data_IF_641305657316
#
_entry.id   IF_641305657316
#
_cell.length_a   1.000
_cell.length_b   1.000
_cell.length_c   1.000
_cell.angle_alpha   90.00
_cell.angle_beta   90.00
_cell.angle_gamma   90.00
#
_symmetry.space_group_name_H-M   'P 1'
#
loop_
_entity.id
_entity.type
_entity.pdbx_description
1 polymer ?
#
# COMPACT_ATOMS: atom_id res chain seq x y z
N UNK A 1 -7.15 -17.81 -15.78
CA UNK A 1 -7.66 -18.53 -14.99
C UNK A 1 -8.63 -17.25 -14.50
N UNK A 2 -9.76 -17.42 -13.43
CA UNK A 2 -10.83 -16.54 -13.50
C UNK A 2 -10.19 -16.49 -11.98
N UNK A 3 -10.11 -14.53 -12.03
CA UNK A 3 -9.33 -14.05 -10.57
C UNK A 3 -10.38 -13.70 -10.02
N UNK A 4 -11.81 -13.47 -10.02
CA UNK A 4 -13.01 -13.71 -8.94
C UNK A 4 -12.84 -15.03 -8.29
N UNK A 5 -12.90 -16.28 -8.96
CA UNK A 5 -13.03 -17.26 -8.24
C UNK A 5 -11.59 -17.39 -7.16
N UNK A 6 -10.66 -17.18 -7.90
CA UNK A 6 -9.09 -17.37 -7.46
C UNK A 6 -9.31 -16.08 -5.58
N UNK A 7 -9.89 -15.01 -5.94
CA UNK A 7 -10.32 -14.22 -5.08
C UNK A 7 -11.25 -15.04 -3.73
N UNK A 8 -12.28 -15.25 -4.02
CA UNK A 8 -13.40 -16.08 -3.24
C UNK A 8 -13.10 -17.11 -2.77
N UNK A 9 -12.00 -17.96 -3.24
CA UNK A 9 -11.30 -19.21 -2.51
C UNK A 9 -10.26 -18.55 -1.42
N UNK A 10 -9.42 -17.55 -1.27
CA UNK A 10 -8.78 -16.68 -1.02
C UNK A 10 -9.10 -16.48 0.31
N UNK A 11 -10.69 -15.57 0.19
CA UNK A 11 -11.19 -15.16 1.33
C UNK A 11 -12.25 -16.39 2.32
N UNK A 12 -12.70 -17.81 1.36
CA UNK A 12 -12.74 -18.39 2.10
C UNK A 12 -11.64 -19.43 3.38
N UNK A 13 -10.52 -19.64 2.17
CA UNK A 13 -9.10 -20.33 3.07
C UNK A 13 -9.19 -19.40 4.59
N UNK A 14 -8.96 -17.98 4.29
CA UNK A 14 -8.81 -16.87 5.52
C UNK A 14 -9.67 -17.22 6.40
N UNK A 15 -10.69 -17.40 5.97
CA UNK A 15 -11.77 -17.24 6.92
C UNK A 15 -12.00 -18.80 7.87
N UNK A 16 -11.52 -19.63 6.93
CA UNK A 16 -11.40 -21.30 7.43
C UNK A 16 -9.90 -21.18 8.42
N UNK A 17 -8.96 -20.21 8.48
CA UNK A 17 -7.76 -20.16 9.13
C UNK A 17 -8.17 -19.54 10.37
N UNK A 18 -9.06 -19.39 10.57
CA UNK A 18 -9.67 -18.10 12.15
C UNK A 18 -8.84 -17.09 11.98
N UNK A 19 -7.91 -16.78 10.93
CA UNK A 19 -6.90 -15.44 11.14
C UNK A 19 -8.17 -14.22 10.81
N UNK A 20 -7.97 -12.92 11.89
CA UNK A 20 -9.13 -11.94 11.47
C UNK A 20 -8.84 -11.14 10.27
N UNK A 21 -9.36 -10.93 9.36
CA UNK A 21 -9.66 -10.43 7.76
C UNK A 21 -9.05 -9.37 8.05
N UNK A 22 -8.86 -7.93 9.20
CA UNK A 22 -8.42 -6.58 9.79
C UNK A 22 -6.54 -7.16 9.20
N UNK A 23 -6.06 -8.17 9.48
CA UNK A 23 -4.70 -8.74 9.49
C UNK A 23 -4.18 -8.86 8.05
N UNK A 24 -5.33 -9.03 7.36
CA UNK A 24 -4.60 -9.76 6.31
C UNK A 24 -5.27 -8.58 4.88
N UNK A 25 -4.03 -8.49 3.92
CA UNK A 25 -4.15 -7.91 2.68
C UNK A 25 -3.97 -8.85 1.43
N UNK A 26 -5.30 -8.28 0.91
CA UNK A 26 -5.34 -9.22 -0.05
C UNK A 26 -5.17 -8.52 -1.59
N UNK A 27 -3.95 -8.89 -2.45
CA UNK A 27 -3.56 -8.02 -3.19
C UNK A 27 -3.87 -8.20 -4.63
N UNK A 28 -3.10 -7.81 -5.59
CA UNK A 28 -3.88 -7.39 -7.16
C UNK A 28 -5.10 -7.62 -7.27
N UNK A 29 -5.95 -6.68 -6.83
CA UNK A 29 -7.04 -6.45 -6.74
C UNK A 29 -7.83 -5.51 -8.31
N UNK A 30 -8.85 -5.62 -8.61
CA UNK A 30 -9.87 -5.05 -9.50
C UNK A 30 -10.68 -4.35 -9.96
N UNK A 31 -11.83 -3.75 -10.61
CA UNK A 31 -12.84 -3.53 -10.08
C UNK A 31 -14.01 -4.50 -10.15
N UNK A 32 -13.28 -5.77 -10.67
CA UNK A 32 -14.37 -6.87 -10.52
C UNK A 32 -14.30 -7.84 -8.80
N UNK A 33 -13.09 -7.90 -8.37
CA UNK A 33 -12.94 -8.30 -6.81
C UNK A 33 -13.25 -7.45 -6.06
N UNK A 34 -12.71 -5.98 -5.82
CA UNK A 34 -12.80 -5.05 -4.62
C UNK A 34 -13.99 -4.92 -4.15
N UNK A 35 -15.27 -5.60 -4.48
CA UNK A 35 -16.36 -5.34 -4.20
C UNK A 35 -16.42 -6.24 -2.87
N UNK A 36 -15.80 -7.61 -3.33
CA UNK A 36 -15.76 -8.93 -2.25
C UNK A 36 -14.89 -8.25 -1.04
N UNK A 37 -13.88 -7.81 -1.85
CA UNK A 37 -12.53 -7.88 -0.33
C UNK A 37 -12.79 -6.50 0.82
N UNK A 38 -13.87 -5.74 0.33
CA UNK A 38 -14.09 -4.70 1.23
C UNK A 38 -15.35 -5.41 2.07
N UNK A 39 -16.08 -5.99 1.59
CA UNK A 39 -17.26 -6.52 2.30
C UNK A 39 -17.20 -7.60 3.17
N UNK A 40 -15.56 -7.68 3.27
CA UNK A 40 -14.95 -8.64 3.92
C UNK A 40 -14.18 -8.60 5.20
N UNK A 41 -13.91 -7.03 5.62
CA UNK A 41 -13.07 -6.12 6.25
C UNK A 41 -11.78 -6.15 5.92
N UNK A 42 -11.20 -7.32 4.95
CA UNK A 42 -9.77 -7.13 4.55
C UNK A 42 -9.25 -6.01 4.32
N UNK A 43 -7.99 -5.27 4.33
CA UNK A 43 -7.05 -4.53 3.55
C UNK A 43 -6.84 -4.86 1.65
N UNK A 44 -7.86 -4.13 0.98
CA UNK A 44 -7.68 -4.19 -0.11
C UNK A 44 -6.34 -3.50 -0.79
N UNK A 45 -5.50 -4.41 -1.44
CA UNK A 45 -3.90 -4.56 -2.11
C UNK A 45 -4.00 -4.14 -3.62
N UNK A 46 -3.55 -2.86 -4.30
CA UNK A 46 -3.68 -2.96 -5.41
C UNK A 46 -2.01 -2.53 -6.33
N UNK A 47 -1.87 -3.78 -7.30
CA UNK A 47 -0.34 -3.97 -7.91
C UNK A 47 -0.59 -2.33 -8.92
N UNK A 48 -0.04 -1.33 -9.41
CA UNK A 48 -0.52 -0.87 -10.36
C UNK A 48 0.77 -0.80 -11.11
N UNK A 49 0.98 -1.07 -12.15
CA UNK A 49 1.93 -2.35 -13.15
C UNK A 49 1.51 -1.90 -14.50
N UNK A 50 2.83 -1.42 -15.10
CA UNK A 50 2.68 -1.52 -16.81
C UNK A 50 1.63 -2.58 -17.51
N UNK A 51 1.01 -2.20 -18.54
CA UNK A 51 0.34 -2.91 -19.63
C UNK A 51 -0.74 -4.26 -19.16
N UNK A 52 -0.33 -4.71 -18.24
CA UNK A 52 -1.20 -5.96 -17.47
C UNK A 52 -1.84 -5.81 -15.93
N UNK A 53 -1.65 -4.76 -15.10
CA UNK A 53 -2.58 -4.76 -13.94
C UNK A 53 -3.51 -3.32 -13.55
N UNK A 54 -3.72 -2.46 -12.72
CA UNK A 54 -4.34 -1.43 -12.74
C UNK A 54 -3.35 -0.52 -13.41
N UNK A 55 -3.80 0.91 -13.55
CA UNK A 55 -3.62 2.12 -14.12
C UNK A 55 -3.76 2.61 -13.08
N UNK A 56 -3.01 4.19 -13.03
CA UNK A 56 -3.14 5.16 -11.92
C UNK A 56 -5.04 5.99 -12.32
N UNK A 57 -5.44 5.71 -13.34
CA UNK A 57 -6.86 7.00 -13.57
C UNK A 57 -7.68 5.62 -13.11
N UNK A 58 -7.26 4.08 -13.52
CA UNK A 58 -8.18 3.04 -13.21
C UNK A 58 -8.42 3.23 -11.47
N UNK A 59 -7.55 3.38 -11.01
CA UNK A 59 -7.36 3.68 -9.42
C UNK A 59 -8.49 4.77 -9.12
N UNK A 60 -7.65 5.73 -9.20
CA UNK A 60 -8.76 6.87 -8.94
C UNK A 60 -10.55 6.89 -8.91
N UNK A 61 -11.42 5.80 -10.32
CA UNK A 61 -12.28 5.80 -10.35
C UNK A 61 -12.64 4.34 -9.27
N UNK A 62 -11.89 3.66 -8.80
CA UNK A 62 -12.05 2.66 -7.71
C UNK A 62 -12.02 3.44 -6.37
N UNK A 63 -11.35 4.19 -6.16
CA UNK A 63 -11.21 4.86 -5.05
C UNK A 63 -12.64 6.11 -5.03
N UNK A 64 -13.11 6.53 -5.70
CA UNK A 64 -14.36 7.27 -6.41
C UNK A 64 -15.77 6.28 -5.79
N UNK A 65 -15.58 5.15 -6.27
CA UNK A 65 -16.61 4.48 -6.60
C UNK A 65 -17.01 3.64 -5.25
N UNK A 66 -15.52 3.24 -4.74
CA UNK A 66 -15.36 2.32 -3.05
C UNK A 66 -14.85 3.01 -1.43
N UNK A 67 -14.90 4.01 -2.25
CA UNK A 67 -13.64 5.46 -0.95
C UNK A 67 -12.26 4.64 -0.88
N UNK A 68 -11.60 5.69 0.10
CA UNK A 68 -10.46 5.03 0.42
C UNK A 68 -10.15 4.16 1.77
N UNK A 69 -10.65 4.13 2.70
CA UNK A 69 -10.40 2.64 4.01
C UNK A 69 -10.42 1.94 3.07
N UNK A 70 -8.83 1.19 4.22
CA UNK A 70 -8.53 0.00 4.07
C UNK A 70 -7.98 -0.39 2.68
N UNK A 71 -7.43 0.98 1.80
CA UNK A 71 -6.71 0.38 0.92
C UNK A 71 -5.39 0.81 0.43
N UNK A 72 -4.44 -0.25 -0.43
CA UNK A 72 -2.97 -0.19 -0.35
C UNK A 72 -2.79 -0.22 -1.56
N UNK A 73 -1.80 1.21 -2.02
CA UNK A 73 -1.40 0.75 -3.54
C UNK A 73 0.08 0.18 -3.83
N UNK A 74 0.52 -0.31 -4.67
CA UNK A 74 1.72 -0.65 -4.62
C UNK A 74 2.34 -0.71 -6.44
N UNK A 75 4.05 -0.41 -6.63
CA UNK A 75 4.73 -0.61 -8.15
C UNK A 75 4.30 -1.61 -8.57
N UNK A 76 4.45 -2.98 -7.54
CA UNK A 76 4.49 -4.36 -7.74
C UNK A 76 6.57 -4.76 -8.70
N UNK A 77 7.31 -3.48 -8.03
CA UNK A 77 8.27 -3.66 -8.63
C UNK A 77 9.30 -5.11 -8.82
N UNK A 78 8.51 -6.08 -9.33
CA UNK A 78 9.26 -7.56 -9.95
C UNK A 78 10.14 -7.62 -11.20
N UNK A 79 10.45 -8.30 -11.50
CA UNK A 79 11.10 -9.33 -12.50
C UNK A 79 10.67 -8.70 -14.23
N UNK A 80 9.47 -8.03 -14.10
CA UNK A 80 9.13 -7.69 -15.40
C UNK A 80 9.33 -6.03 -15.53
N UNK A 81 9.17 -5.92 -16.56
CA UNK A 81 8.83 -4.09 -16.99
C UNK A 81 7.61 -3.34 -15.73
N UNK A 82 8.37 -3.22 -14.86
CA UNK A 82 7.87 -2.38 -13.82
C UNK A 82 8.29 -0.91 -13.73
N UNK A 83 7.36 -0.10 -12.58
CA UNK A 83 7.77 1.11 -12.73
C UNK A 83 7.42 1.86 -11.09
N UNK A 84 9.35 2.08 -10.04
CA UNK A 84 8.96 1.85 -9.38
C UNK A 84 8.16 3.46 -8.44
N UNK A 85 8.00 4.33 -9.56
CA UNK A 85 7.54 5.68 -9.45
C UNK A 85 5.65 5.46 -9.10
N UNK A 86 5.06 4.16 -9.81
CA UNK A 86 3.77 3.92 -9.68
C UNK A 86 2.84 4.84 -8.53
N UNK A 87 3.34 4.42 -7.54
CA UNK A 87 2.76 5.28 -6.30
C UNK A 87 2.61 6.87 -6.45
N UNK A 88 3.47 7.28 -6.48
CA UNK A 88 3.84 8.59 -6.83
C UNK A 88 3.23 9.10 -7.79
N UNK A 89 3.33 8.97 -8.92
CA UNK A 89 2.40 9.12 -10.58
C UNK A 89 1.03 8.81 -10.20
N UNK A 90 0.37 8.06 -9.09
CA UNK A 90 -0.90 7.52 -8.90
C UNK A 90 -1.44 9.02 -8.10
N UNK A 91 -1.12 9.22 -7.25
CA UNK A 91 -1.08 10.50 -6.38
C UNK A 91 -1.16 11.78 -7.37
N UNK A 92 -0.39 12.12 -8.05
CA UNK A 92 -0.32 13.02 -9.19
C UNK A 92 -1.75 12.69 -10.35
N UNK A 93 -1.94 12.03 -10.38
CA UNK A 93 -3.49 11.58 -11.24
C UNK A 93 -4.69 11.98 -10.31
N UNK A 94 -4.56 11.40 -9.02
CA UNK A 94 -5.36 11.81 -7.84
C UNK A 94 -5.42 13.54 -7.43
N UNK A 95 -4.41 13.59 -7.53
CA UNK A 95 -4.62 15.28 -7.11
C UNK A 95 -5.28 15.96 -8.80
N UNK A 96 -4.91 15.81 -9.89
CA UNK A 96 -5.09 16.27 -11.21
C UNK A 96 -6.83 15.79 -11.29
N UNK A 97 -7.35 14.66 -10.56
CA UNK A 97 -9.10 14.53 -10.58
C UNK A 97 -9.46 15.05 -9.46
N UNK A 98 -8.92 15.74 -9.03
CA UNK A 98 -9.58 16.66 -7.50
C UNK A 98 -9.81 16.10 -6.55
N UNK A 99 -9.46 14.95 -5.97
CA UNK A 99 -9.11 14.40 -4.50
C UNK A 99 -9.15 14.80 -3.90
N UNK A 100 -9.46 14.97 -2.53
CA UNK A 100 -9.43 15.97 -1.77
C UNK A 100 -7.17 14.87 -1.00
N UNK A 101 -6.70 15.83 -0.38
CA UNK A 101 -5.18 15.21 0.07
C UNK A 101 -5.48 14.07 1.02
N UNK A 102 -6.38 14.69 2.02
CA UNK A 102 -6.98 13.60 2.85
C UNK A 102 -6.94 12.42 2.69
N UNK A 103 -7.33 11.77 1.31
CA UNK A 103 -7.76 10.59 0.86
C UNK A 103 -6.52 10.03 0.25
N UNK A 104 -5.95 11.17 -0.08
CA UNK A 104 -4.69 10.89 -0.75
C UNK A 104 -3.40 10.19 0.28
N UNK A 105 -3.41 11.06 1.22
CA UNK A 105 -2.58 10.93 2.60
C UNK A 105 -2.99 9.11 3.14
N UNK A 106 -4.55 9.16 3.05
CA UNK A 106 -4.92 8.12 3.68
C UNK A 106 -4.76 6.56 2.95
N UNK A 107 -4.66 6.88 1.65
CA UNK A 107 -3.85 6.09 0.62
C UNK A 107 -2.39 5.40 0.58
N UNK A 108 -1.81 6.70 1.08
CA UNK A 108 -0.32 6.57 0.65
C UNK A 108 0.33 6.32 1.87
N UNK A 109 -0.16 6.54 3.32
CA UNK A 109 0.53 7.01 4.68
C UNK A 109 -0.18 6.26 5.59
N UNK A 110 -1.99 6.89 6.04
CA UNK A 110 -2.04 6.35 7.08
C UNK A 110 -2.44 4.36 6.42
N UNK A 111 -3.35 4.03 5.62
CA UNK A 111 -3.53 2.74 5.56
C UNK A 111 -2.08 2.00 5.59
N UNK A 112 -1.36 2.15 4.83
CA UNK A 112 -0.28 1.57 5.26
C UNK A 112 0.60 1.07 6.22
N UNK A 113 0.45 2.18 7.22
CA UNK A 113 1.49 2.29 8.46
C UNK A 113 0.50 1.57 9.60
N UNK A 114 -1.17 1.95 9.55
CA UNK A 114 -2.27 1.14 10.30
C UNK A 114 -2.07 -0.25 10.36
N UNK A 115 -1.94 -0.76 9.27
CA UNK A 115 -1.70 -2.22 8.30
C UNK A 115 -0.22 -3.09 8.89
N UNK A 116 0.87 -2.30 8.92
CA UNK A 116 1.86 -3.16 9.46
C UNK A 116 2.22 -2.37 10.91
N UNK A 117 1.77 -1.37 11.60
CA UNK A 117 1.83 -1.69 12.72
C UNK A 117 1.14 -2.26 13.77
N UNK A 118 0.30 -2.94 13.10
CA UNK A 118 -0.12 -4.66 13.68
C UNK A 118 1.21 -5.27 14.28
N UNK A 119 1.86 -5.13 13.51
CA UNK A 119 3.35 -6.22 13.78
C UNK A 119 4.13 -5.81 15.35
N UNK A 120 3.93 -4.77 15.90
CA UNK A 120 4.38 -3.49 17.12
C UNK A 120 5.63 -3.08 16.58
N UNK A 121 5.85 -3.52 15.19
CA UNK A 121 7.47 -2.90 14.44
C UNK A 121 7.75 -1.17 13.86
N UNK A 122 6.65 -0.80 13.66
CA UNK A 122 6.23 0.50 13.01
C UNK A 122 5.13 1.28 13.71
N UNK A 123 5.63 2.55 14.30
CA UNK A 123 3.95 3.29 14.56
C UNK A 123 4.19 4.81 13.81
N UNK A 124 3.41 5.58 13.63
CA UNK A 124 3.11 6.66 13.39
C UNK A 124 4.16 7.66 14.06
N UNK A 125 4.44 7.59 15.47
CA UNK A 125 5.04 8.30 16.51
C UNK A 125 6.68 8.01 15.84
N UNK A 126 7.58 7.32 15.19
CA UNK A 126 8.00 6.52 14.62
C UNK A 126 8.51 7.68 13.70
N UNK A 127 7.68 8.28 12.72
CA UNK A 127 7.93 9.29 11.77
C UNK A 127 7.75 11.10 12.65
N UNK A 128 7.21 11.18 13.88
CA UNK A 128 6.96 12.25 14.74
C UNK A 128 7.84 13.11 15.06
N UNK A 129 9.11 12.06 15.17
CA UNK A 129 10.74 12.76 15.56
C UNK A 129 11.19 13.30 14.41
N UNK A 130 11.00 14.43 13.97
CA UNK A 130 11.85 15.21 13.18
C UNK A 130 13.24 15.93 13.71
N UNK A 131 13.72 15.04 14.83
CA UNK A 131 15.39 15.46 15.15
C UNK A 131 16.02 14.78 14.41
N UNK A 132 16.51 15.63 13.19
CA UNK A 132 17.10 14.68 12.63
C UNK A 132 17.99 13.91 12.22
N UNK A 133 18.64 12.75 11.25
CA UNK A 133 19.66 11.60 11.84
C UNK A 133 20.79 12.59 12.23
N UNK A 134 21.13 12.40 13.69
CA UNK A 134 22.89 12.35 13.74
C UNK A 134 23.49 11.17 13.37
N UNK A 135 24.03 12.17 12.32
CA UNK A 135 24.71 11.23 11.11
C UNK A 135 25.90 10.98 11.69
N UNK A 136 26.97 11.67 13.12
CA UNK A 136 27.83 11.02 13.96
C UNK A 136 27.67 9.90 14.43
N UNK A 137 26.71 9.41 14.43
CA UNK A 137 26.41 8.15 15.48
C UNK A 137 26.46 7.34 14.18
N UNK A 138 27.60 6.17 15.22
CA UNK A 138 28.16 4.83 14.41
C UNK A 138 26.76 3.67 14.36
N UNK A 139 26.59 2.75 13.69
CA UNK A 139 25.62 1.59 13.23
C UNK A 139 26.37 0.08 13.95
N UNK A 140 26.39 -0.59 14.62
CA UNK A 140 27.22 -1.93 14.84
C UNK A 140 28.75 -1.56 14.39
N UNK A 141 29.34 -0.44 15.15
CA UNK A 141 30.09 -0.07 14.62
C UNK A 141 30.88 -0.02 13.16
N UNK A 142 30.16 0.44 12.32
CA UNK A 142 30.11 0.97 11.21
C UNK A 142 30.98 2.33 10.96
N UNK A 143 32.20 2.60 10.64
CA UNK A 143 33.00 3.78 10.46
C UNK A 143 33.16 4.59 9.32
N UNK A 144 31.94 4.46 8.29
CA UNK A 144 32.21 4.58 7.12
C UNK A 144 30.87 5.76 6.99
N UNK A 145 31.77 7.18 7.02
CA UNK A 145 30.91 8.26 6.62
C UNK A 145 30.97 8.68 5.50
N UNK A 146 29.77 8.58 5.74
CA UNK A 146 28.47 8.45 4.18
C UNK A 146 28.86 10.43 3.68
N UNK A 147 29.80 10.77 3.89
CA UNK A 147 30.05 12.45 3.23
C UNK A 147 30.60 13.67 4.68
N UNK A 148 30.42 13.11 5.76
CA UNK A 148 30.99 13.67 6.73
C UNK A 148 32.69 13.86 7.03
N UNK A 149 32.63 15.42 8.08
CA UNK A 149 33.48 15.33 8.43
C UNK A 149 33.66 14.65 9.42
N UNK A 150 35.00 14.00 9.93
CA UNK A 150 35.81 13.32 11.06
C UNK A 150 35.34 14.38 12.45
#
# INVERSE_FOLDING_TARGET
RDKLDGVIRTLDVVKESGIKPERVLVDHNNELTIPLVRDTGHVAGFSIYPNTKMTPERMVEIFRRFGTERMIINSAADWGISDVLMVPKTVQVMRKAGMDDSEIEKVVWHNPINFFAQSGRISLADFEDQSGIDRTQLHEGNSVLRGQKP
#
